data_IF_679959822876
#
_entry.id   IF_679959822876
#
_cell.length_a   1.000
_cell.length_b   1.000
_cell.length_c   1.000
_cell.angle_alpha   90.00
_cell.angle_beta   90.00
_cell.angle_gamma   90.00
#
_symmetry.space_group_name_H-M   'P 1'
#
loop_
_entity.id
_entity.type
_entity.pdbx_description
1 polymer ?
#
# COMPACT_ATOMS: atom_id res chain seq x y z
N UNK A 1 0.09 -37.83 -45.10
CA UNK A 1 -0.72 -36.81 -46.43
C UNK A 1 -2.11 -37.46 -46.85
N UNK A 2 -2.80 -36.96 -47.39
CA UNK A 2 -3.61 -37.73 -48.40
C UNK A 2 -3.07 -38.41 -49.80
N UNK A 3 -3.26 -39.34 -49.55
CA UNK A 3 -2.85 -40.40 -50.54
C UNK A 3 -2.73 -40.02 -52.43
N UNK A 4 -4.00 -39.10 -52.23
CA UNK A 4 -4.36 -38.43 -53.27
C UNK A 4 -3.22 -37.11 -53.90
N UNK A 5 -2.62 -36.19 -52.76
CA UNK A 5 -1.75 -35.61 -52.84
C UNK A 5 -0.30 -35.81 -53.60
N UNK A 6 -0.26 -36.91 -52.83
CA UNK A 6 1.16 -37.92 -53.52
C UNK A 6 0.96 -37.90 -54.95
N UNK A 7 -0.08 -38.57 -55.21
CA UNK A 7 -0.06 -39.84 -56.61
C UNK A 7 -0.49 -38.30 -57.54
N UNK A 8 -1.15 -37.09 -57.35
CA UNK A 8 -0.95 -35.82 -58.26
C UNK A 8 0.51 -35.27 -58.10
N UNK A 9 1.32 -35.29 -57.04
CA UNK A 9 2.57 -35.10 -57.43
C UNK A 9 3.41 -35.64 -58.36
N UNK A 10 3.24 -37.29 -58.25
CA UNK A 10 4.42 -38.27 -59.13
C UNK A 10 4.18 -37.40 -60.41
N UNK A 11 2.22 -37.72 -60.81
CA UNK A 11 2.12 -37.26 -62.17
C UNK A 11 2.19 -36.08 -62.79
N UNK A 12 2.38 -35.37 -61.47
CA UNK A 12 2.73 -34.03 -62.37
C UNK A 12 3.97 -33.73 -62.93
N UNK A 13 5.35 -34.22 -61.75
CA UNK A 13 6.36 -34.59 -62.53
C UNK A 13 7.08 -35.54 -63.43
N UNK A 14 6.09 -36.97 -63.42
CA UNK A 14 6.17 -37.79 -64.73
C UNK A 14 5.42 -36.77 -65.92
N UNK A 15 4.51 -36.27 -66.07
CA UNK A 15 3.55 -35.52 -66.95
C UNK A 15 5.39 -34.41 -67.90
N UNK A 16 6.30 -33.86 -66.72
CA UNK A 16 7.09 -32.70 -67.31
C UNK A 16 9.11 -33.83 -67.25
N UNK A 17 8.38 -35.26 -68.24
CA UNK A 17 10.02 -35.89 -68.34
C UNK A 17 10.97 -36.49 -67.23
N UNK A 18 10.33 -36.65 -66.24
CA UNK A 18 10.88 -37.64 -64.78
C UNK A 18 10.28 -38.36 -65.02
N UNK A 19 10.95 -39.99 -65.02
CA UNK A 19 10.53 -41.06 -65.16
C UNK A 19 10.27 -41.60 -63.28
N UNK A 20 9.40 -42.64 -63.42
CA UNK A 20 8.95 -42.96 -61.89
C UNK A 20 9.61 -42.89 -60.72
N UNK A 21 10.96 -43.02 -61.07
CA UNK A 21 11.65 -43.27 -59.87
C UNK A 21 12.53 -42.18 -59.81
N UNK A 22 12.76 -41.31 -60.12
CA UNK A 22 12.66 -39.60 -59.87
C UNK A 22 11.78 -38.75 -59.62
N UNK A 23 10.41 -39.24 -60.16
CA UNK A 23 9.47 -38.33 -59.29
C UNK A 23 9.34 -38.70 -57.69
N UNK A 24 9.19 -40.48 -57.96
CA UNK A 24 9.49 -40.34 -56.36
C UNK A 24 10.30 -39.93 -55.35
N UNK A 25 11.46 -40.00 -56.16
CA UNK A 25 12.91 -39.88 -54.64
C UNK A 25 12.77 -38.33 -54.74
N UNK A 26 12.25 -37.07 -55.95
CA UNK A 26 11.64 -35.70 -55.68
C UNK A 26 10.76 -35.39 -54.82
N UNK A 27 9.81 -36.63 -54.97
CA UNK A 27 8.25 -36.17 -53.99
C UNK A 27 8.82 -36.25 -52.42
N UNK A 28 9.37 -37.45 -52.15
CA UNK A 28 10.15 -37.73 -51.38
C UNK A 28 11.04 -36.83 -50.55
N UNK A 29 11.73 -36.51 -51.10
CA UNK A 29 12.77 -35.32 -50.46
C UNK A 29 12.27 -33.94 -50.47
N UNK A 30 11.06 -33.63 -51.28
CA UNK A 30 10.49 -32.49 -50.73
C UNK A 30 9.64 -32.41 -49.61
N UNK A 31 8.97 -33.49 -49.55
CA UNK A 31 7.85 -33.66 -48.45
C UNK A 31 8.71 -33.90 -47.35
N UNK A 32 10.13 -34.53 -46.93
CA UNK A 32 10.61 -34.55 -45.74
C UNK A 32 11.18 -33.03 -45.39
N UNK A 33 11.70 -32.14 -46.61
CA UNK A 33 12.15 -30.91 -46.20
C UNK A 33 10.95 -29.95 -46.26
N UNK A 34 9.59 -30.34 -46.47
CA UNK A 34 8.72 -29.60 -45.80
C UNK A 34 8.47 -29.79 -44.36
N UNK A 35 7.64 -31.01 -44.40
CA UNK A 35 8.01 -31.45 -42.99
C UNK A 35 8.83 -31.26 -42.07
N UNK A 36 10.25 -31.16 -42.21
CA UNK A 36 11.19 -30.79 -41.54
C UNK A 36 10.78 -28.98 -41.38
N UNK A 37 10.59 -28.55 -42.30
CA UNK A 37 10.67 -27.07 -42.24
C UNK A 37 9.73 -26.22 -41.59
N UNK A 38 8.38 -27.09 -41.35
CA UNK A 38 7.38 -27.19 -40.64
C UNK A 38 7.59 -26.88 -39.34
N UNK A 39 8.20 -28.13 -38.86
CA UNK A 39 8.82 -28.47 -37.42
C UNK A 39 9.29 -27.97 -36.83
N UNK A 40 10.35 -27.11 -37.69
CA UNK A 40 11.33 -26.09 -37.28
C UNK A 40 10.73 -24.89 -36.60
N UNK A 41 9.96 -24.71 -37.76
CA UNK A 41 8.82 -23.23 -37.47
C UNK A 41 7.86 -23.40 -36.31
N UNK A 42 6.80 -24.18 -36.10
CA UNK A 42 6.67 -24.53 -35.23
C UNK A 42 7.50 -24.38 -33.29
N UNK A 43 8.58 -24.94 -33.67
CA UNK A 43 9.43 -25.22 -32.58
C UNK A 43 10.05 -23.51 -32.10
N UNK A 44 10.13 -23.13 -33.17
CA UNK A 44 10.27 -21.35 -33.20
C UNK A 44 9.23 -20.69 -32.53
N UNK A 45 7.98 -20.61 -33.01
CA UNK A 45 6.99 -20.43 -32.79
C UNK A 45 6.48 -20.71 -30.92
N UNK A 46 6.56 -21.90 -31.29
CA UNK A 46 6.76 -22.22 -29.19
C UNK A 46 7.59 -21.51 -28.39
N UNK A 47 8.64 -21.65 -28.63
CA UNK A 47 10.33 -20.37 -28.09
C UNK A 47 9.69 -19.37 -27.84
N UNK A 48 9.35 -19.02 -28.83
CA UNK A 48 8.92 -17.28 -29.04
C UNK A 48 7.74 -17.04 -28.26
N UNK A 49 6.63 -17.51 -28.14
CA UNK A 49 5.79 -17.81 -27.32
C UNK A 49 6.38 -17.51 -25.66
N UNK A 50 6.64 -19.06 -25.23
CA UNK A 50 7.16 -19.19 -23.98
C UNK A 50 8.09 -18.10 -23.63
N UNK A 51 9.18 -17.45 -24.34
CA UNK A 51 9.69 -15.97 -24.06
C UNK A 51 8.86 -15.13 -23.79
N UNK A 52 8.27 -14.65 -24.27
CA UNK A 52 6.94 -13.96 -24.25
C UNK A 52 6.34 -14.12 -22.80
N UNK A 53 5.76 -15.77 -22.98
CA UNK A 53 4.90 -15.42 -21.08
C UNK A 53 6.20 -15.54 -20.51
N UNK A 54 7.05 -16.24 -20.09
CA UNK A 54 8.49 -15.63 -18.99
C UNK A 54 8.20 -14.10 -19.06
N UNK A 55 8.81 -13.69 -19.83
CA UNK A 55 8.70 -11.81 -19.90
C UNK A 55 7.30 -11.33 -19.13
N UNK A 56 5.93 -11.62 -19.87
CA UNK A 56 5.21 -10.98 -19.28
C UNK A 56 5.09 -11.27 -17.77
N UNK A 57 5.40 -12.92 -17.33
CA UNK A 57 5.02 -13.20 -15.81
C UNK A 57 6.04 -12.26 -14.61
N UNK A 58 7.24 -12.06 -15.78
CA UNK A 58 8.36 -11.21 -14.99
C UNK A 58 8.14 -9.90 -14.37
N UNK A 59 7.47 -9.88 -15.61
CA UNK A 59 7.28 -7.77 -15.37
C UNK A 59 5.50 -7.89 -14.62
N UNK A 60 4.76 -9.21 -14.23
CA UNK A 60 3.97 -8.91 -13.56
C UNK A 60 4.18 -9.26 -12.20
N UNK A 61 5.30 -9.80 -11.98
CA UNK A 61 5.70 -10.44 -10.73
C UNK A 61 6.79 -9.11 -9.90
N UNK A 62 7.21 -8.22 -11.32
CA UNK A 62 7.62 -7.23 -10.67
C UNK A 62 6.95 -6.16 -10.31
N UNK A 63 5.49 -5.98 -10.92
CA UNK A 63 4.81 -5.13 -10.58
C UNK A 63 4.28 -5.13 -9.01
N UNK A 64 3.71 -6.29 -8.73
CA UNK A 64 3.29 -6.71 -7.52
C UNK A 64 4.01 -6.33 -6.55
N UNK A 65 5.55 -6.64 -6.74
CA UNK A 65 6.26 -6.54 -5.56
C UNK A 65 6.68 -4.84 -5.29
N UNK A 66 6.02 -4.19 -6.49
CA UNK A 66 6.42 -2.66 -5.96
C UNK A 66 5.06 -2.08 -5.74
N UNK A 67 4.06 -2.57 -5.83
CA UNK A 67 2.41 -2.11 -5.35
C UNK A 67 2.44 -2.50 -3.88
N UNK A 68 3.36 -3.41 -3.67
CA UNK A 68 2.92 -4.45 -2.05
C UNK A 68 4.15 -3.27 -1.38
N UNK A 69 5.36 -3.30 -1.97
CA UNK A 69 6.04 -2.27 -0.91
C UNK A 69 5.58 -0.48 -1.09
N UNK A 70 4.83 -0.39 -2.32
CA UNK A 70 4.48 0.92 -1.66
C UNK A 70 3.16 1.10 -0.41
N UNK A 71 2.38 -0.24 -0.76
CA UNK A 71 1.18 -0.06 -0.12
C UNK A 71 1.69 -0.14 1.48
N UNK A 72 3.00 -1.00 1.70
CA UNK A 72 3.71 -1.23 3.19
C UNK A 72 4.18 0.37 3.55
N UNK A 73 4.84 0.73 2.69
CA UNK A 73 5.53 2.48 2.97
C UNK A 73 4.21 3.30 3.61
N UNK A 74 3.19 3.59 2.96
CA UNK A 74 1.97 4.17 3.18
C UNK A 74 1.69 3.92 4.50
N UNK A 75 1.28 2.38 4.72
CA UNK A 75 0.56 2.26 6.15
C UNK A 75 1.71 2.82 7.14
N UNK A 76 2.58 2.30 6.85
CA UNK A 76 4.04 2.57 7.58
C UNK A 76 3.83 4.21 7.79
N UNK A 77 3.79 5.00 7.30
CA UNK A 77 3.53 6.60 7.22
C UNK A 77 2.67 7.00 8.15
N UNK A 78 1.31 6.31 7.61
CA UNK A 78 -0.51 6.64 8.12
C UNK A 78 -0.16 6.15 10.17
N UNK A 79 0.54 4.93 10.07
CA UNK A 79 0.63 4.85 11.20
C UNK A 79 1.25 5.62 12.14
N UNK A 80 2.96 5.88 11.47
CA UNK A 80 3.42 7.19 12.36
C UNK A 80 2.75 8.71 11.86
N UNK A 81 2.17 9.00 11.33
CA UNK A 81 1.66 9.78 11.42
C UNK A 81 0.37 9.85 12.83
N UNK A 82 -0.57 8.89 12.89
CA UNK A 82 -1.10 8.66 13.69
C UNK A 82 -0.72 8.93 15.46
N UNK A 83 0.24 8.26 15.14
CA UNK A 83 0.88 8.22 16.80
C UNK A 83 1.82 9.14 17.10
N UNK A 84 1.98 10.09 15.79
CA UNK A 84 2.61 11.28 16.36
C UNK A 84 1.43 12.17 16.70
N UNK A 85 0.20 12.20 16.30
CA UNK A 85 -0.92 12.83 16.32
C UNK A 85 -1.62 12.62 17.80
N UNK A 86 -1.66 11.32 18.36
CA UNK A 86 -2.11 11.10 19.43
C UNK A 86 -1.03 11.64 20.41
N UNK A 87 0.29 11.41 20.36
CA UNK A 87 1.34 11.51 21.25
C UNK A 87 1.15 13.48 21.48
N UNK A 88 0.56 14.32 20.68
CA UNK A 88 0.57 15.37 20.57
C UNK A 88 -0.85 16.03 21.37
N UNK A 89 -1.27 15.33 20.90
CA UNK A 89 -3.07 15.45 21.74
C UNK A 89 -2.74 15.21 23.23
N UNK A 90 -2.49 13.91 23.73
CA UNK A 90 -2.26 13.70 24.56
C UNK A 90 -0.89 14.56 25.54
N UNK A 91 -0.08 14.97 24.94
CA UNK A 91 0.49 16.30 25.60
C UNK A 91 0.18 17.33 25.89
N UNK A 92 -0.48 18.08 24.85
CA UNK A 92 -2.17 19.15 24.76
C UNK A 92 -2.55 18.78 26.19
N UNK A 93 -3.53 17.80 26.57
CA UNK A 93 -4.48 17.37 26.91
C UNK A 93 -3.90 17.17 28.77
N UNK A 94 -2.56 16.96 28.74
CA UNK A 94 -1.86 17.07 30.19
C UNK A 94 -1.62 18.37 30.41
N UNK A 95 -1.36 19.02 29.44
CA UNK A 95 -0.91 20.61 29.69
C UNK A 95 -2.20 21.32 30.23
N UNK A 96 -3.35 21.23 29.74
CA UNK A 96 -4.53 21.80 30.05
C UNK A 96 -4.85 21.65 31.54
N UNK A 97 -4.66 20.15 31.34
CA UNK A 97 -5.14 19.58 33.00
C UNK A 97 -4.37 19.94 34.49
N UNK A 98 -2.82 20.53 33.48
CA UNK A 98 -1.86 20.96 34.84
C UNK A 98 -2.23 22.38 34.81
N UNK A 99 -2.64 23.56 33.82
CA UNK A 99 -3.13 24.80 33.88
C UNK A 99 -4.57 24.88 34.99
N UNK A 100 -5.39 23.91 34.28
CA UNK A 100 -6.75 24.11 35.22
C UNK A 100 -6.63 23.88 37.03
N UNK A 101 -5.72 22.94 37.02
CA UNK A 101 -5.29 22.44 38.31
C UNK A 101 -4.80 23.81 38.95
N UNK A 102 -3.78 24.42 38.23
CA UNK A 102 -2.68 25.61 38.63
C UNK A 102 -4.39 26.76 39.57
N UNK A 103 -4.45 27.03 38.47
CA UNK A 103 -6.21 28.26 38.49
C UNK A 103 -6.77 27.79 39.01
N UNK A 104 -6.93 26.12 40.03
CA UNK A 104 -7.86 25.83 40.86
C UNK A 104 -7.67 25.96 42.36
N UNK A 105 -6.00 25.78 42.24
CA UNK A 105 -5.79 26.58 43.52
C UNK A 105 -5.38 27.53 43.54
N UNK A 106 -4.98 28.54 42.97
CA UNK A 106 -4.86 29.87 43.04
C UNK A 106 -5.94 30.84 43.53
N UNK A 107 -7.71 30.37 42.39
CA UNK A 107 -8.84 30.81 42.83
C UNK A 107 -9.05 29.93 44.42
N UNK A 108 -8.75 28.82 44.79
CA UNK A 108 -8.74 28.20 46.69
C UNK A 108 -8.12 28.89 47.80
N UNK A 109 -6.65 29.63 46.90
CA UNK A 109 -6.11 30.45 47.53
C UNK A 109 -6.62 32.12 48.15
N UNK A 110 -6.94 32.61 46.71
CA UNK A 110 -7.48 33.77 46.84
C UNK A 110 -8.96 33.90 47.53
N UNK A 111 -9.93 32.88 47.68
CA UNK A 111 -11.20 32.61 48.53
C UNK A 111 -10.69 32.56 49.71
N UNK A 112 -9.63 32.07 50.30
CA UNK A 112 -9.05 32.06 51.93
C UNK A 112 -8.40 33.01 52.29
N UNK A 113 -8.13 33.90 51.44
CA UNK A 113 -7.38 35.06 51.39
C UNK A 113 -8.55 36.11 51.87
N UNK A 114 -9.37 35.98 51.37
CA UNK A 114 -10.69 36.48 51.31
C UNK A 114 -11.73 36.68 52.36
N UNK A 115 -11.56 35.23 52.93
CA UNK A 115 -12.59 34.88 54.52
C UNK A 115 -12.18 35.31 55.43
N UNK A 116 -10.38 35.26 54.94
CA UNK A 116 -9.98 35.33 56.89
C UNK A 116 -9.77 37.17 56.85
N UNK A 117 -9.71 38.05 55.66
CA UNK A 117 -9.87 39.48 55.27
C UNK A 117 -10.79 39.79 56.15
N UNK A 118 -12.28 38.91 55.39
CA UNK A 118 -13.75 39.29 56.32
C UNK A 118 -13.43 39.10 57.39
N UNK A 119 -13.23 37.65 57.99
CA UNK A 119 -13.44 37.49 59.67
C UNK A 119 -12.53 38.58 60.45
N UNK A 120 -10.94 39.03 60.00
CA UNK A 120 -11.08 40.14 60.96
C UNK A 120 -11.70 41.18 60.75
N UNK A 121 -12.50 41.72 60.06
CA UNK A 121 -12.97 42.81 59.77
C UNK A 121 -13.85 42.73 60.55
N UNK A 122 -15.00 41.74 60.80
CA UNK A 122 -15.71 41.74 61.48
C UNK A 122 -15.59 41.20 63.49
N UNK A 123 -14.40 40.93 63.12
CA UNK A 123 -13.89 40.50 64.48
C UNK A 123 -13.16 42.08 64.85
N UNK A 124 -13.15 42.77 64.34
CA UNK A 124 -12.63 44.26 64.57
C UNK A 124 -13.55 45.36 65.09
N UNK A 125 -14.80 45.09 63.81
CA UNK A 125 -16.12 46.04 64.39
C UNK A 125 -16.28 45.79 65.44
N UNK A 126 -16.61 44.35 65.57
CA UNK A 126 -17.60 43.82 66.95
C UNK A 126 -16.67 44.07 68.45
N UNK A 127 -15.33 44.04 67.85
CA UNK A 127 -14.71 44.50 69.32
C UNK A 127 -14.21 46.10 69.54
N UNK A 128 -14.99 47.01 68.44
CA UNK A 128 -14.83 48.46 68.70
C UNK A 128 -16.56 48.52 69.54
N UNK A 129 -17.29 47.88 68.96
CA UNK A 129 -18.52 48.22 69.39
C UNK A 129 -18.22 47.54 70.99
N UNK A 130 -18.17 46.42 70.98
CA UNK A 130 -18.24 46.28 72.44
C UNK A 130 -17.37 47.05 73.33
N UNK A 131 -16.34 47.99 73.40
CA UNK A 131 -15.36 48.91 73.62
C UNK A 131 -16.48 50.11 74.19
N UNK A 132 -17.15 50.50 72.68
CA UNK A 132 -18.25 51.66 73.46
C UNK A 132 -18.73 51.40 74.03
N UNK A 133 -19.55 50.55 73.80
CA UNK A 133 -20.80 49.96 75.11
C UNK A 133 -20.10 50.09 76.89
N UNK A 134 -18.82 49.61 76.61
CA UNK A 134 -18.28 49.82 77.94
C UNK A 134 -17.51 51.18 78.60
N UNK A 135 -17.89 52.22 77.40
CA UNK A 135 -17.20 53.17 77.81
C UNK A 135 -18.68 54.08 78.20
N UNK A 136 -19.55 54.02 77.74
CA UNK A 136 -20.76 54.47 78.28
C UNK A 136 -21.52 53.53 79.49
N UNK A 137 -21.90 53.40 80.62
CA UNK A 137 -22.29 52.71 81.14
C UNK A 137 -23.58 52.77 80.99
#
# INVERSE_FOLDING_TARGET
>A
MPITSELDNLKKLEAVGFNHKQAETLADVIEKSHVESQESLKEFIHNENTNLENKLSNKINGLDSKLSSKINGLDSKLSSKINGLDSKLSSKINGLDKEISSLRVEISRELKDLLIKIFGIIVGTVGIAVAIIKLFP
#
